data_IF_560352334237
#
_entry.id   IF_560352334237
#
_cell.length_a   1.000
_cell.length_b   1.000
_cell.length_c   1.000
_cell.angle_alpha   90.00
_cell.angle_beta   90.00
_cell.angle_gamma   90.00
#
_symmetry.space_group_name_H-M   'P 1'
#
loop_
_entity.id
_entity.type
_entity.pdbx_description
1 polymer ?
#
# COMPACT_ATOMS: atom_id res chain seq x y z
N UNK A 1 23.68 -4.94 -3.48
CA UNK A 1 23.02 -4.45 -2.27
C UNK A 1 21.39 -3.73 -2.92
N UNK A 2 20.54 -4.26 -2.35
CA UNK A 2 19.07 -4.36 -2.70
C UNK A 2 18.70 -2.81 -1.73
N UNK A 3 17.74 -2.27 -3.52
CA UNK A 3 17.33 -0.84 -2.66
C UNK A 3 16.41 -1.28 -2.15
N UNK A 4 15.65 -0.21 -1.15
CA UNK A 4 15.02 0.06 0.29
C UNK A 4 14.32 0.90 0.06
N UNK A 5 12.81 1.24 0.36
CA UNK A 5 12.09 1.85 0.68
C UNK A 5 11.98 2.82 2.31
N UNK A 6 12.24 3.89 1.76
CA UNK A 6 11.74 4.90 3.46
C UNK A 6 10.82 4.82 3.59
N UNK A 7 10.79 5.62 4.62
CA UNK A 7 9.67 5.67 5.66
C UNK A 7 8.26 4.93 4.82
N UNK A 8 8.43 3.53 5.15
CA UNK A 8 7.29 2.72 4.93
C UNK A 8 6.63 2.59 3.95
N UNK A 9 7.38 3.13 2.64
CA UNK A 9 6.95 3.06 1.71
C UNK A 9 5.65 4.45 1.53
N UNK A 10 5.85 5.41 2.52
CA UNK A 10 5.40 6.37 2.28
C UNK A 10 5.61 7.24 0.56
N UNK A 11 6.40 7.33 0.12
CA UNK A 11 7.32 7.75 -1.19
C UNK A 11 7.14 7.01 -1.95
N UNK A 12 6.71 5.79 -1.91
CA UNK A 12 6.79 4.66 -2.96
C UNK A 12 5.53 4.83 -4.07
N UNK A 13 6.76 5.31 -5.12
CA UNK A 13 5.76 5.29 -7.13
C UNK A 13 6.25 4.29 -7.60
N UNK A 14 6.29 2.86 -7.08
CA UNK A 14 6.41 2.07 -8.48
C UNK A 14 4.93 1.20 -8.64
N UNK A 15 5.20 0.17 -9.16
CA UNK A 15 3.50 -0.35 -9.89
C UNK A 15 3.53 -1.63 -9.36
N UNK A 16 4.13 -1.83 -8.31
CA UNK A 16 3.58 -3.75 -6.82
C UNK A 16 2.13 -3.31 -7.42
N UNK A 17 0.98 -4.33 -7.55
CA UNK A 17 -0.27 -4.57 -7.47
C UNK A 17 -0.49 -5.85 -7.27
N UNK A 18 0.13 -6.75 -6.10
CA UNK A 18 -0.38 -7.37 -5.56
C UNK A 18 0.16 -7.67 -3.85
N UNK A 19 -0.61 -8.24 -3.51
CA UNK A 19 -0.54 -8.73 -1.86
C UNK A 19 0.61 -9.79 -1.56
N UNK A 20 0.65 -9.63 -0.32
CA UNK A 20 1.88 -10.47 0.34
C UNK A 20 1.04 -12.11 0.31
N UNK A 21 -0.38 -11.96 -0.15
CA UNK A 21 -1.07 -13.49 0.20
C UNK A 21 -1.21 -14.04 -1.55
N UNK A 22 -0.48 -12.64 -2.55
CA UNK A 22 -0.90 -13.30 -3.99
C UNK A 22 -2.41 -12.57 -4.46
N UNK A 23 -2.76 -12.29 -3.70
CA UNK A 23 -4.48 -11.36 -4.39
C UNK A 23 -4.16 -9.77 -5.07
N UNK A 24 -5.22 -9.53 -6.04
CA UNK A 24 -4.90 -8.97 -7.16
C UNK A 24 -5.34 -7.68 -6.52
N UNK A 25 -5.03 -6.37 -6.74
CA UNK A 25 -5.23 -4.71 -6.24
C UNK A 25 -6.46 -4.37 -6.76
N UNK A 26 -7.29 -3.71 -6.02
CA UNK A 26 -8.40 -3.30 -6.72
C UNK A 26 -7.96 -1.58 -7.17
N UNK A 27 -8.19 -1.21 -7.57
CA UNK A 27 -7.99 0.46 -8.42
C UNK A 27 -8.34 1.32 -7.47
N UNK A 28 -7.55 2.04 -6.90
CA UNK A 28 -7.85 3.31 -5.26
C UNK A 28 -9.33 4.14 -6.45
N UNK A 29 -9.57 4.15 -7.33
CA UNK A 29 -10.82 4.68 -7.97
C UNK A 29 -12.65 3.98 -7.69
N UNK A 30 -12.37 2.24 -7.19
CA UNK A 30 -13.00 1.78 -7.00
C UNK A 30 -13.61 1.95 -5.78
N UNK A 31 -15.20 1.40 -6.00
CA UNK A 31 -15.93 1.53 -4.66
C UNK A 31 -15.19 1.14 -3.71
N UNK A 32 -15.04 0.27 -3.80
CA UNK A 32 -14.24 -1.06 -2.61
C UNK A 32 -12.87 -0.03 -2.14
N UNK A 33 -12.28 0.98 -2.54
CA UNK A 33 -11.51 1.13 -2.15
C UNK A 33 -11.38 2.95 -1.44
N UNK A 34 -12.87 3.36 -2.14
CA UNK A 34 -13.24 4.57 -1.40
C UNK A 34 -13.98 4.34 -0.26
N UNK A 35 -14.26 3.04 0.02
CA UNK A 35 -14.65 2.37 1.59
C UNK A 35 -13.82 2.48 2.41
N UNK A 36 -12.78 1.76 1.74
CA UNK A 36 -11.61 1.70 2.91
C UNK A 36 -10.96 2.81 3.13
N UNK A 37 -10.83 3.50 2.42
CA UNK A 37 -10.18 4.87 3.19
C UNK A 37 -11.37 6.22 3.34
N UNK A 38 -12.45 5.70 3.75
CA UNK A 38 -13.43 6.31 4.21
C UNK A 38 -13.39 6.63 5.70
N UNK A 39 -12.79 7.59 6.46
CA UNK A 39 -12.70 8.01 7.91
C UNK A 39 -11.13 8.16 7.95
N UNK A 40 -10.05 7.76 7.25
CA UNK A 40 -8.82 7.30 7.05
C UNK A 40 -8.29 8.98 6.71
N UNK A 41 -7.27 9.30 7.60
CA UNK A 41 -6.88 10.69 7.64
C UNK A 41 -5.37 10.09 6.85
N UNK A 42 -5.36 10.24 5.12
CA UNK A 42 -4.52 10.45 4.45
C UNK A 42 -3.62 11.51 3.66
N UNK A 43 -2.69 11.40 3.68
CA UNK A 43 -1.32 11.97 3.03
C UNK A 43 -2.03 12.69 1.68
N UNK A 44 -1.88 13.68 1.37
CA UNK A 44 -2.27 13.90 -0.23
C UNK A 44 -0.81 14.56 -1.19
N UNK A 45 -0.24 13.88 -0.57
CA UNK A 45 1.00 14.03 -1.04
C UNK A 45 1.40 12.59 -1.97
N UNK A 46 0.52 11.45 -1.19
CA UNK A 46 0.62 10.00 -1.96
C UNK A 46 -0.37 9.79 -2.96
N UNK A 47 0.14 10.12 -4.03
CA UNK A 47 -1.09 9.57 -5.36
C UNK A 47 -1.30 8.11 -4.89
N UNK A 48 -2.58 8.00 -5.27
CA UNK A 48 -2.96 6.70 -5.21
C UNK A 48 -3.85 6.44 -6.76
N UNK A 49 -2.46 6.01 -7.29
CA UNK A 49 -2.69 5.61 -9.04
C UNK A 49 -3.00 4.00 -9.34
N UNK A 50 -3.79 4.42 -10.44
CA UNK A 50 -4.24 2.63 -10.85
C UNK A 50 -4.52 1.91 -9.73
N UNK A 51 -3.58 1.10 -9.50
CA UNK A 51 -3.88 -0.24 -8.61
C UNK A 51 -3.10 -0.57 -7.97
N UNK A 52 -1.81 0.40 -7.71
CA UNK A 52 -0.42 0.14 -7.13
C UNK A 52 -0.82 -0.01 -5.47
N UNK A 53 0.13 -0.80 -4.91
CA UNK A 53 0.42 -0.52 -3.59
C UNK A 53 0.60 1.05 -3.50
N UNK A 54 0.35 1.39 -1.92
CA UNK A 54 0.54 2.63 -1.41
C UNK A 54 0.72 2.67 -0.18
N UNK A 55 1.01 3.71 0.65
CA UNK A 55 0.93 4.24 1.75
C UNK A 55 0.35 5.66 2.06
N UNK A 56 -0.86 5.29 2.36
CA UNK A 56 -1.92 6.51 2.20
C UNK A 56 -1.60 7.48 3.86
N UNK A 57 -1.61 7.06 4.58
CA UNK A 57 -2.31 6.63 6.11
C UNK A 57 -1.28 6.79 6.67
N UNK A 58 0.41 6.93 6.44
CA UNK A 58 1.21 6.41 7.00
C UNK A 58 0.77 5.23 8.03
N UNK A 59 1.13 3.99 7.56
CA UNK A 59 0.76 2.71 7.96
C UNK A 59 1.98 2.34 8.03
N UNK A 60 2.08 1.76 9.56
CA UNK A 60 3.96 1.61 10.02
C UNK A 60 3.47 -0.03 9.80
N UNK A 61 3.17 -0.69 8.90
CA UNK A 61 3.26 -2.42 8.46
C UNK A 61 3.90 -1.87 6.79
N UNK A 62 3.40 -0.78 6.53
CA UNK A 62 3.90 -0.01 4.91
C UNK A 62 2.90 -0.01 3.82
N UNK A 63 3.19 -0.13 2.75
CA UNK A 63 2.28 -0.09 1.60
C UNK A 63 0.94 -1.45 1.79
N UNK A 64 0.05 -0.87 0.79
CA UNK A 64 -1.10 -1.86 1.11
C UNK A 64 -2.03 -1.53 -0.08
N UNK A 65 -2.76 -2.53 -0.29
CA UNK A 65 -4.17 -2.06 -1.29
C UNK A 65 -5.43 -2.69 -0.72
N UNK A 66 -6.51 -2.16 -1.54
CA UNK A 66 -7.62 -3.14 -1.27
C UNK A 66 -8.06 -3.98 -2.38
N UNK A 67 -8.50 -5.22 -1.79
CA UNK A 67 -9.05 -6.35 -2.41
C UNK A 67 -10.26 -6.39 -2.34
N UNK A 68 -10.43 -7.42 -2.99
CA UNK A 68 -11.93 -7.91 -3.43
C UNK A 68 -12.60 -9.14 -2.45
N UNK A 69 -11.52 -9.70 -1.76
CA UNK A 69 -12.50 -10.58 -0.57
C UNK A 69 -11.54 -10.13 0.81
N UNK A 70 -12.34 -10.01 2.09
CA UNK A 70 -12.07 -9.64 3.33
C UNK A 70 -10.98 -10.24 3.54
N UNK A 71 -10.27 -9.11 4.86
CA UNK A 71 -10.87 -8.10 5.09
C UNK A 71 -10.70 -7.07 4.05
N UNK A 72 -10.82 -7.40 2.63
CA UNK A 72 -10.50 -6.12 1.88
C UNK A 72 -9.35 -4.94 1.63
N UNK A 73 -8.36 -5.39 2.65
CA UNK A 73 -7.72 -4.80 2.15
C UNK A 73 -6.13 -5.71 2.50
N UNK A 74 -4.81 -5.79 2.17
CA UNK A 74 -3.76 -6.25 2.10
C UNK A 74 -2.35 -5.63 2.61
N UNK A 75 -1.55 -6.14 2.36
CA UNK A 75 -0.56 -5.24 2.89
C UNK A 75 0.78 -6.13 1.48
N UNK A 76 1.47 -5.23 1.12
CA UNK A 76 2.14 -6.03 0.06
C UNK A 76 3.91 -5.70 0.42
N UNK A 77 4.41 -6.96 -0.59
CA UNK A 77 5.67 -7.03 -0.33
C UNK A 77 7.01 -6.12 -0.33
N UNK A 78 7.15 -5.24 0.59
CA UNK A 78 8.20 -4.54 -0.25
C UNK A 78 9.23 -4.36 0.99
N UNK A 79 10.19 -3.96 0.93
CA UNK A 79 11.37 -4.08 1.48
C UNK A 79 11.59 -2.91 1.81
N UNK A 80 11.81 -2.83 3.10
CA UNK A 80 11.82 -0.84 3.76
C UNK A 80 12.91 -1.03 4.53
N UNK A 81 13.44 0.36 4.42
CA UNK A 81 15.01 0.67 4.87
C UNK A 81 14.66 0.68 6.50
N UNK A 82 15.58 0.60 6.82
CA UNK A 82 15.75 0.82 8.84
C UNK A 82 15.19 -0.34 9.55
N UNK A 83 14.79 -1.22 8.90
CA UNK A 83 14.43 -2.61 8.98
C UNK A 83 15.37 -3.59 10.00
N UNK A 84 15.39 -3.72 11.34
CA UNK A 84 16.63 -4.62 11.77
C UNK A 84 16.27 -5.93 11.13
N UNK A 85 17.57 -6.42 10.81
CA UNK A 85 17.67 -7.77 10.48
C UNK A 85 18.31 -7.91 12.00
N UNK A 86 17.37 -8.76 12.78
CA UNK A 86 17.93 -9.08 14.35
C UNK A 86 19.02 -9.94 13.90
#
# INVERSE_FOLDING_TARGET
MEPCEPEKGMLYTGTLSVTVSGAKCLPWNSEKAKEALRGKHTDPQVELLENYCRNPDRDEEGVWCVTDEPPYFDYCDLHYCGEKSA
#
